data_IF_185743138577
#
_entry.id   IF_185743138577
#
_cell.length_a   1.000
_cell.length_b   1.000
_cell.length_c   1.000
_cell.angle_alpha   90.00
_cell.angle_beta   90.00
_cell.angle_gamma   90.00
#
_symmetry.space_group_name_H-M   'P 1'
#
loop_
_entity.id
_entity.type
_entity.pdbx_description
1 polymer ?
#
# COMPACT_ATOMS: atom_id res chain seq x y z
N UNK A 1 -18.01 -0.20 -1.52
CA UNK A 1 -17.39 1.25 -1.59
C UNK A 1 -16.67 1.75 -2.65
N UNK A 2 -15.48 0.70 -2.79
CA UNK A 2 -14.30 1.83 -3.85
C UNK A 2 -14.86 1.43 -5.24
N UNK A 3 -15.63 0.99 -5.92
CA UNK A 3 -16.83 1.13 -7.18
C UNK A 3 -16.93 2.41 -7.28
N UNK A 4 -17.45 2.84 -6.38
CA UNK A 4 -18.49 4.10 -5.96
C UNK A 4 -17.51 5.17 -6.20
N UNK A 5 -16.76 5.26 -5.03
CA UNK A 5 -15.35 6.06 -5.72
C UNK A 5 -14.72 5.92 -6.95
N UNK A 6 -14.13 4.66 -7.53
CA UNK A 6 -13.60 4.74 -8.66
C UNK A 6 -14.96 5.55 -9.90
N UNK A 7 -15.55 5.07 -9.82
CA UNK A 7 -17.06 5.89 -10.24
C UNK A 7 -17.31 7.18 -10.41
N UNK A 8 -17.11 7.76 -9.65
CA UNK A 8 -17.07 9.38 -8.82
C UNK A 8 -18.71 9.17 -8.39
N UNK A 9 -19.37 8.20 -7.81
CA UNK A 9 -20.18 8.35 -6.72
C UNK A 9 -20.42 8.33 -4.90
N UNK A 10 -19.26 8.15 -5.08
CA UNK A 10 -19.64 8.31 -3.63
C UNK A 10 -18.89 10.04 -3.35
N UNK A 11 -19.36 9.57 -1.93
CA UNK A 11 -19.33 11.16 -0.88
C UNK A 11 -18.18 11.40 -0.43
N UNK A 12 -17.18 11.53 -0.60
CA UNK A 12 -15.98 11.98 -0.40
C UNK A 12 -15.01 12.92 -0.91
N UNK A 13 -13.96 13.41 0.00
CA UNK A 13 -13.19 14.58 -1.06
C UNK A 13 -12.41 14.24 -1.81
N UNK A 14 -12.73 14.12 -3.01
CA UNK A 14 -11.68 13.39 -4.02
C UNK A 14 -10.29 14.43 -4.33
N UNK A 15 -10.33 16.02 -4.16
CA UNK A 15 -9.35 16.87 -4.34
C UNK A 15 -8.17 16.33 -3.22
N UNK A 16 -8.49 15.74 -2.09
CA UNK A 16 -7.96 15.38 -0.92
C UNK A 16 -6.74 14.07 -1.53
N UNK A 17 -8.15 13.25 -2.50
CA UNK A 17 -7.49 11.63 -2.91
C UNK A 17 -6.24 11.71 -3.75
N UNK A 18 -5.31 10.77 -3.35
CA UNK A 18 -4.31 10.75 -4.63
C UNK A 18 -4.81 9.44 -5.62
N UNK A 19 -4.92 9.69 -6.76
CA UNK A 19 -5.64 9.09 -7.74
C UNK A 19 -4.96 8.84 -8.92
N UNK A 20 -4.57 7.17 -8.87
CA UNK A 20 -3.93 7.12 -10.10
C UNK A 20 -4.00 6.24 -11.06
N UNK A 21 -4.20 6.26 -12.09
CA UNK A 21 -4.39 5.54 -13.38
C UNK A 21 -3.58 4.21 -13.63
N UNK A 22 -4.19 3.12 -14.16
CA UNK A 22 -3.01 2.08 -14.44
C UNK A 22 -2.68 2.62 -15.63
N UNK A 23 -2.88 2.91 -16.50
CA UNK A 23 -2.61 3.31 -17.78
C UNK A 23 -3.81 4.44 -18.38
N UNK A 24 -2.52 5.48 -19.05
CA UNK A 24 -3.42 6.45 -19.22
C UNK A 24 -3.16 6.45 -21.05
N UNK A 25 -2.46 6.25 -21.47
CA UNK A 25 -1.79 6.00 -23.00
C UNK A 25 -0.61 5.05 -23.35
N UNK A 26 -0.17 4.31 -24.28
CA UNK A 26 0.73 3.16 -24.47
C UNK A 26 0.88 1.67 -23.48
N UNK A 27 1.90 1.46 -23.67
CA UNK A 27 2.08 0.28 -22.99
C UNK A 27 2.32 -0.09 -21.77
N UNK A 28 1.88 -1.16 -21.08
CA UNK A 28 1.21 -1.44 -19.67
C UNK A 28 2.64 -1.65 -18.34
N UNK A 29 3.74 -0.95 -19.22
CA UNK A 29 4.90 -0.33 -18.48
C UNK A 29 4.50 1.03 -17.98
N UNK A 30 3.71 2.13 -18.21
CA UNK A 30 3.72 3.11 -18.46
C UNK A 30 2.12 3.79 -17.57
N UNK A 31 2.26 3.89 -15.90
CA UNK A 31 0.94 3.90 -15.16
C UNK A 31 0.81 5.78 -15.37
N UNK A 32 -0.21 6.16 -15.21
CA UNK A 32 -0.58 7.53 -15.25
C UNK A 32 0.30 7.88 -14.31
N UNK A 33 0.35 9.35 -14.22
CA UNK A 33 0.88 9.90 -12.95
C UNK A 33 -0.25 9.96 -11.67
N UNK A 34 1.00 9.59 -10.71
CA UNK A 34 0.22 9.76 -9.73
C UNK A 34 0.48 11.19 -8.81
N UNK A 35 -1.05 11.97 -8.92
CA UNK A 35 -1.42 13.11 -8.39
C UNK A 35 -3.09 12.65 -7.59
N UNK A 36 -2.87 14.25 -7.20
CA UNK A 36 -4.83 14.27 -6.29
C UNK A 36 -5.55 14.40 -7.25
N UNK A 37 -6.88 14.29 -7.04
CA UNK A 37 -8.43 14.77 -7.53
C UNK A 37 -8.41 13.46 -8.33
N UNK A 38 -9.97 13.54 -8.76
CA UNK A 38 -10.43 12.81 -9.83
C UNK A 38 -10.26 12.39 -10.96
N UNK A 39 -9.90 11.51 -11.46
CA UNK A 39 -9.17 11.46 -12.99
C UNK A 39 -10.25 10.72 -14.32
N UNK A 40 -11.57 10.66 -14.08
CA UNK A 40 -12.86 10.23 -14.88
C UNK A 40 -13.44 9.08 -14.12
N UNK A 41 -14.92 9.08 -14.42
CA UNK A 41 -15.30 7.41 -13.72
C UNK A 41 -14.87 5.93 -14.74
N UNK A 42 -14.06 5.30 -13.83
CA UNK A 42 -13.33 4.20 -15.05
C UNK A 42 -12.52 3.35 -13.40
N UNK A 43 -13.39 1.99 -13.67
CA UNK A 43 -12.31 0.55 -12.88
C UNK A 43 -10.63 0.22 -13.04
N UNK A 44 -10.06 1.34 -13.69
CA UNK A 44 -9.06 0.95 -14.31
C UNK A 44 -8.04 2.18 -13.35
N UNK A 45 -8.36 2.37 -12.19
CA UNK A 45 -7.74 3.06 -11.55
C UNK A 45 -6.70 2.13 -10.80
N UNK A 46 -5.11 2.11 -10.83
CA UNK A 46 -4.50 1.11 -10.43
C UNK A 46 -3.88 1.70 -8.43
N UNK A 47 -4.11 2.73 -8.03
CA UNK A 47 -4.05 3.70 -6.96
C UNK A 47 -4.70 4.49 -6.19
N UNK A 48 -5.73 4.47 -5.24
CA UNK A 48 -6.06 5.44 -4.30
C UNK A 48 -5.55 5.84 -3.15
N UNK A 49 -4.84 6.84 -2.54
CA UNK A 49 -4.70 6.66 -1.04
C UNK A 49 -5.74 7.90 -0.43
N UNK A 50 -5.09 7.95 1.20
CA UNK A 50 -5.81 9.14 1.52
C UNK A 50 -7.42 8.36 2.02
N UNK A 51 -7.53 7.18 1.55
CA UNK A 51 -8.57 6.22 2.67
C UNK A 51 -8.50 6.38 3.93
N UNK A 52 -7.62 6.81 4.52
CA UNK A 52 -8.11 6.60 6.22
C UNK A 52 -8.95 7.73 6.45
N UNK A 53 -9.65 8.59 5.72
CA UNK A 53 -10.89 9.60 5.76
C UNK A 53 -11.63 9.23 5.68
N UNK A 54 -12.02 7.85 4.88
CA UNK A 54 -13.43 7.47 4.61
C UNK A 54 -13.50 6.66 5.70
N UNK A 55 -14.83 6.36 6.27
CA UNK A 55 -15.51 5.57 7.42
C UNK A 55 -15.16 4.23 7.47
N UNK A 56 -15.96 3.93 5.88
CA UNK A 56 -15.50 2.32 6.10
C UNK A 56 -14.17 1.85 6.22
N UNK A 57 -13.12 2.36 5.17
CA UNK A 57 -11.67 2.21 5.82
C UNK A 57 -11.09 2.08 7.44
N UNK A 58 -12.01 3.61 7.79
CA UNK A 58 -10.67 3.80 9.01
C UNK A 58 -11.44 2.69 9.95
N UNK A 59 -12.92 2.61 10.12
CA UNK A 59 -13.47 1.37 10.90
C UNK A 59 -12.70 0.31 10.77
N UNK A 60 -12.24 -0.41 9.60
CA UNK A 60 -11.58 -1.33 9.13
C UNK A 60 -10.18 -1.02 9.52
N UNK A 61 -9.20 -0.08 9.06
CA UNK A 61 -7.72 0.28 9.85
C UNK A 61 -8.05 0.42 11.97
N UNK A 62 -9.00 0.34 12.12
CA UNK A 62 -9.29 0.75 13.92
C UNK A 62 -9.61 -0.82 14.40
N UNK A 63 -9.23 -1.60 13.49
CA UNK A 63 -9.77 -3.13 13.98
C UNK A 63 -8.72 -3.36 15.16
N UNK A 64 -9.29 -3.79 16.26
CA UNK A 64 -8.52 -4.39 17.70
C UNK A 64 -7.40 -5.09 17.30
N UNK A 65 -7.92 -5.92 16.42
CA UNK A 65 -6.87 -6.89 16.03
C UNK A 65 -5.08 -6.25 15.75
N UNK A 66 -5.26 -5.27 14.69
CA UNK A 66 -3.97 -4.32 13.76
C UNK A 66 -3.73 -3.44 15.42
N UNK A 67 -4.49 -2.91 15.98
CA UNK A 67 -4.24 -2.43 17.71
C UNK A 67 -2.94 -3.51 18.17
N UNK A 68 -3.48 -4.73 18.38
CA UNK A 68 -2.98 -5.38 18.93
C UNK A 68 -1.10 -5.93 18.37
N UNK A 69 -1.60 -6.14 17.13
CA UNK A 69 -0.45 -6.18 16.21
C UNK A 69 0.81 -5.06 16.26
N UNK A 70 0.32 -3.87 16.28
CA UNK A 70 0.93 -2.30 16.31
C UNK A 70 1.48 -2.11 17.98
N UNK A 71 0.72 -2.63 18.48
CA UNK A 71 1.49 -2.53 20.05
C UNK A 71 2.50 -3.42 20.11
N UNK A 72 2.83 -4.92 19.29
CA UNK A 72 3.78 -6.05 19.75
C UNK A 72 4.90 -4.94 19.08
N UNK A 73 4.92 -4.48 17.49
CA UNK A 73 5.86 -3.97 17.11
C UNK A 73 6.24 -2.43 17.81
N UNK A 74 5.56 -2.07 17.95
CA UNK A 74 6.06 -0.51 18.68
C UNK A 74 6.23 -0.18 19.77
N UNK A 75 5.61 -1.02 20.72
CA UNK A 75 5.32 -1.19 22.20
C UNK A 75 3.36 -0.91 22.55
N UNK A 76 3.43 -0.95 23.60
CA UNK A 76 1.89 -0.69 24.23
C UNK A 76 1.74 0.93 24.53
N UNK A 77 2.56 1.73 24.56
CA UNK A 77 2.43 3.13 24.65
C UNK A 77 2.21 3.85 23.99
N UNK A 78 3.06 3.25 22.36
CA UNK A 78 2.87 4.05 21.21
C UNK A 78 1.64 4.77 20.88
N UNK A 79 1.02 5.53 20.49
CA UNK A 79 0.27 6.31 19.09
C UNK A 79 0.82 5.59 18.10
N UNK A 80 -0.64 4.99 17.33
CA UNK A 80 0.11 4.83 15.68
C UNK A 80 -0.77 5.67 14.82
N UNK A 81 0.21 5.89 14.02
CA UNK A 81 -0.49 7.08 12.74
C UNK A 81 -0.32 6.14 11.89
N UNK A 82 -1.11 6.70 10.23
CA UNK A 82 -0.96 5.83 9.36
C UNK A 82 0.10 6.66 8.51
N UNK A 83 1.03 5.96 8.04
CA UNK A 83 1.63 6.56 6.88
C UNK A 83 1.01 6.34 5.36
N UNK A 84 -0.19 5.54 5.06
CA UNK A 84 -0.79 5.49 3.98
C UNK A 84 -1.60 4.38 3.93
N UNK A 85 -2.92 4.79 3.76
CA UNK A 85 -3.71 3.80 3.43
C UNK A 85 -4.43 3.97 2.50
N UNK A 86 -4.50 2.86 1.69
CA UNK A 86 -3.99 2.95 0.11
C UNK A 86 -4.79 1.35 -0.67
N UNK A 87 -5.82 2.11 -1.42
CA UNK A 87 -5.98 0.91 -2.45
C UNK A 87 -5.15 0.52 -3.34
N UNK A 88 -4.87 -0.57 -4.03
CA UNK A 88 -4.06 -1.49 -5.24
C UNK A 88 -4.77 -2.12 -5.98
N UNK A 89 -4.83 -2.06 -7.21
CA UNK A 89 -5.79 -2.86 -8.14
C UNK A 89 -4.64 -3.13 -9.39
N UNK A 90 -5.16 -4.52 -9.92
CA UNK A 90 -4.76 -5.08 -11.43
C UNK A 90 -5.47 -4.84 -12.05
N UNK A 91 -6.44 -4.18 -12.68
CA UNK A 91 -7.27 -4.27 -13.69
C UNK A 91 -7.29 -5.58 -14.66
N UNK A 92 -8.52 -6.32 -15.10
CA UNK A 92 -8.45 -7.14 -16.04
C UNK A 92 -7.51 -7.31 -17.02
N UNK A 93 -6.74 -8.17 -17.11
CA UNK A 93 -6.01 -8.44 -18.24
C UNK A 93 -5.08 -7.23 -18.72
N UNK A 94 -4.63 -6.29 -17.42
CA UNK A 94 -3.79 -5.33 -17.49
C UNK A 94 -3.09 -5.43 -16.16
N UNK A 95 -2.37 -3.78 -15.54
CA UNK A 95 -2.21 -3.86 -14.77
C UNK A 95 -0.25 -3.43 -14.38
N UNK A 96 -0.03 -2.36 -13.67
CA UNK A 96 1.48 -2.25 -13.84
C UNK A 96 2.62 -3.59 -13.05
N UNK A 97 3.50 -3.96 -13.88
CA UNK A 97 4.53 -4.72 -13.69
C UNK A 97 5.06 -3.87 -12.30
N UNK A 98 5.37 -4.19 -11.17
CA UNK A 98 6.42 -3.75 -10.12
C UNK A 98 7.21 -4.61 -9.72
N UNK A 99 8.56 -3.94 -10.11
CA UNK A 99 9.88 -4.60 -9.90
C UNK A 99 10.13 -5.09 -8.47
N UNK A 100 10.94 -5.54 -8.47
CA UNK A 100 11.34 -5.68 -6.87
C UNK A 100 12.24 -4.85 -6.19
N UNK A 101 11.66 -4.34 -4.79
CA UNK A 101 11.75 -3.52 -3.93
C UNK A 101 11.56 -3.96 -2.74
N UNK A 102 11.63 -2.66 -1.73
CA UNK A 102 11.75 -2.43 -0.22
C UNK A 102 11.19 -1.17 -0.46
N UNK A 103 9.89 -1.18 0.65
CA UNK A 103 9.60 -0.01 0.87
C UNK A 103 10.06 1.12 1.86
N UNK A 104 10.61 2.20 1.25
CA UNK A 104 11.72 2.95 2.05
C UNK A 104 10.68 4.22 1.93
N UNK A 105 10.95 5.36 2.41
CA UNK A 105 10.61 6.50 3.02
C UNK A 105 11.72 7.51 3.77
N UNK A 106 12.54 7.70 2.83
CA UNK A 106 13.82 8.35 3.20
C UNK A 106 14.06 10.20 3.98
N UNK A 107 12.35 10.54 3.61
CA UNK A 107 11.80 11.91 3.89
C UNK A 107 11.57 11.42 5.59
N UNK A 108 11.64 10.07 6.35
CA UNK A 108 11.39 10.08 7.85
C UNK A 108 12.45 9.67 8.70
N UNK A 109 12.52 10.23 9.75
CA UNK A 109 13.87 10.01 10.72
C UNK A 109 13.83 8.24 10.68
N UNK A 110 12.84 7.37 10.90
CA UNK A 110 12.92 6.00 10.46
C UNK A 110 11.49 5.61 9.54
N UNK A 111 12.02 4.15 9.32
CA UNK A 111 11.01 3.43 8.13
C UNK A 111 9.91 3.21 9.43
N UNK A 112 9.16 2.84 8.60
CA UNK A 112 7.81 2.06 9.03
C UNK A 112 7.73 0.60 9.16
N UNK A 113 7.99 -0.19 10.28
CA UNK A 113 8.10 -1.42 9.93
C UNK A 113 7.42 -2.35 9.71
N UNK A 114 5.70 -1.83 8.78
CA UNK A 114 4.99 -3.16 9.45
C UNK A 114 3.48 -2.05 8.01
N UNK A 115 3.34 -3.32 7.54
CA UNK A 115 2.09 -3.23 6.26
C UNK A 115 1.24 -3.95 6.68
N UNK A 116 0.18 -3.77 6.84
CA UNK A 116 -1.51 -4.82 6.50
C UNK A 116 -1.77 -4.86 5.18
N UNK A 117 -1.51 -5.79 4.24
CA UNK A 117 -2.36 -6.12 3.27
C UNK A 117 -3.27 -7.30 3.32
N UNK A 118 -4.11 -6.55 2.73
CA UNK A 118 -5.42 -7.41 2.64
C UNK A 118 -6.26 -7.86 1.54
N UNK A 119 -6.01 -8.72 0.90
CA UNK A 119 -6.86 -9.37 -0.63
C UNK A 119 -8.43 -8.83 -0.51
N UNK A 120 -8.71 -8.10 -1.16
CA UNK A 120 -10.01 -7.85 -1.41
C UNK A 120 -10.86 -8.56 -2.67
N UNK A 121 -9.94 -9.10 -3.34
CA UNK A 121 -10.25 -10.40 -4.29
C UNK A 121 -9.39 -11.52 -4.70
N UNK A 122 -9.20 -12.75 -4.51
CA UNK A 122 -8.06 -13.76 -4.46
C UNK A 122 -7.10 -13.51 -5.44
N UNK A 123 -5.93 -13.33 -4.98
CA UNK A 123 -4.62 -13.07 -5.35
C UNK A 123 -3.99 -14.17 -5.86
N UNK A 124 -3.55 -14.38 -6.86
CA UNK A 124 -2.64 -15.48 -7.99
C UNK A 124 -1.84 -15.47 -8.69
N UNK A 125 -0.64 -16.17 -8.66
CA UNK A 125 0.38 -15.55 -9.87
C UNK A 125 -0.22 -15.35 -11.25
N UNK A 126 -1.34 -15.52 -11.86
CA UNK A 126 -2.17 -14.99 -13.01
C UNK A 126 -2.57 -13.78 -12.92
N UNK A 127 -2.93 -13.46 -11.51
CA UNK A 127 -3.58 -12.18 -11.83
C UNK A 127 -2.34 -11.23 -10.73
N UNK A 128 -1.16 -11.77 -10.93
CA UNK A 128 -0.29 -10.41 -10.41
C UNK A 128 -0.23 -10.69 -8.77
N UNK A 129 -0.32 -11.66 -7.93
CA UNK A 129 -0.10 -11.78 -6.69
C UNK A 129 1.08 -11.21 -6.10
N UNK A 130 1.57 -10.90 -4.90
CA UNK A 130 2.66 -10.13 -4.29
C UNK A 130 3.73 -11.55 -4.38
N UNK A 131 4.76 -11.35 -5.02
CA UNK A 131 6.15 -12.46 -4.09
C UNK A 131 6.90 -11.85 -3.53
N UNK A 132 7.33 -12.85 -3.04
CA UNK A 132 8.33 -12.04 -1.39
C UNK A 132 9.92 -12.85 -1.62
N UNK A 133 10.82 -12.19 -0.90
CA UNK A 133 12.03 -13.52 -1.01
C UNK A 133 12.06 -13.32 0.73
N UNK A 134 11.99 -14.54 1.54
CA UNK A 134 11.96 -14.27 2.83
C UNK A 134 13.07 -14.32 3.24
N UNK A 135 12.89 -13.74 4.78
CA UNK A 135 14.23 -13.44 5.09
C UNK A 135 14.58 -11.91 4.89
N UNK A 136 14.69 -11.34 3.44
CA UNK A 136 15.20 -10.54 3.25
C UNK A 136 15.14 -9.46 3.96
N UNK A 137 14.14 -9.08 4.83
CA UNK A 137 13.75 -7.81 5.70
C UNK A 137 15.34 -7.37 6.72
N UNK A 138 16.17 -8.37 7.11
CA UNK A 138 17.00 -8.09 7.79
C UNK A 138 18.11 -7.09 7.51
N UNK A 139 18.07 -6.64 6.43
CA UNK A 139 18.89 -5.88 5.66
C UNK A 139 18.30 -5.15 4.37
N UNK A 140 18.64 -3.78 3.84
CA UNK A 140 18.62 -2.89 3.38
C UNK A 140 19.22 -2.65 2.10
N UNK A 141 18.82 -3.54 0.73
CA UNK A 141 19.77 -4.05 -0.49
C UNK A 141 20.38 -2.68 -0.92
N UNK A 142 19.85 -1.22 -0.89
CA UNK A 142 20.27 0.08 -1.04
C UNK A 142 20.34 0.92 -0.06
N UNK A 143 21.07 0.51 1.09
CA UNK A 143 20.93 1.50 2.23
C UNK A 143 21.72 3.14 1.91
N UNK A 144 22.41 3.13 0.94
CA UNK A 144 23.01 4.97 0.81
C UNK A 144 22.48 5.07 -0.40
N UNK A 145 21.12 4.79 -0.94
CA UNK A 145 20.11 5.47 -2.17
C UNK A 145 18.87 5.55 -1.63
N UNK A 146 18.03 6.79 -2.51
CA UNK A 146 16.80 6.86 -1.45
C UNK A 146 15.73 5.75 -1.83
N UNK A 147 16.52 5.55 -2.97
CA UNK A 147 15.12 4.32 -3.88
C UNK A 147 15.24 3.28 -3.64
N UNK A 148 14.33 2.40 -2.82
CA UNK A 148 14.05 1.12 -2.68
C UNK A 148 14.13 0.24 -3.45
N UNK A 149 13.76 0.38 -4.83
CA UNK A 149 14.07 -0.25 -5.99
C UNK A 149 15.13 -1.09 -6.26
N UNK A 150 15.26 -2.10 -6.77
CA UNK A 150 16.74 -2.90 -7.22
C UNK A 150 17.03 -2.38 -8.50
N UNK A 151 18.08 -2.43 -8.93
CA UNK A 151 18.70 -2.32 -10.59
C UNK A 151 18.41 -3.68 -11.04
N UNK A 152 18.51 -3.68 -12.50
CA UNK A 152 18.03 -4.96 -13.04
C UNK A 152 19.24 -6.22 -12.68
N UNK A 153 20.52 -5.12 -12.38
CA UNK A 153 21.29 -6.35 -12.19
C UNK A 153 21.20 -6.68 -10.70
N UNK A 154 21.24 -6.21 -9.63
CA UNK A 154 20.82 -6.67 -8.82
C UNK A 154 19.48 -7.54 -8.76
N UNK A 155 18.69 -7.29 -8.92
CA UNK A 155 17.51 -8.35 -9.43
C UNK A 155 17.94 -9.81 -10.43
N UNK A 156 18.70 -9.50 -11.10
CA UNK A 156 19.45 -10.99 -11.63
C UNK A 156 19.91 -11.75 -10.64
N UNK A 157 20.73 -11.13 -9.79
CA UNK A 157 21.61 -11.43 -8.61
C UNK A 157 20.62 -12.15 -7.72
N UNK A 158 19.76 -11.69 -7.30
CA UNK A 158 18.26 -11.93 -6.06
C UNK A 158 17.89 -13.32 -6.78
N UNK A 159 17.76 -13.56 -7.95
CA UNK A 159 16.74 -14.34 -8.24
C UNK A 159 17.49 -15.22 -8.73
N UNK A 160 18.83 -15.66 -8.79
CA UNK A 160 20.10 -16.65 -8.99
C UNK A 160 20.29 -17.33 -7.31
N UNK A 161 20.04 -16.24 -6.11
CA UNK A 161 20.62 -16.92 -5.46
C UNK A 161 19.42 -16.52 -4.31
N UNK A 162 17.94 -16.84 -4.69
CA UNK A 162 16.66 -16.94 -3.94
C UNK A 162 15.92 -17.34 -4.74
N UNK A 163 14.88 -18.42 -4.64
CA UNK A 163 13.69 -18.75 -5.14
C UNK A 163 12.26 -17.67 -4.04
N UNK A 164 11.68 -16.85 -5.34
CA UNK A 164 10.70 -16.18 -4.79
C UNK A 164 9.38 -16.94 -4.20
N UNK A 165 8.57 -16.60 -3.38
CA UNK A 165 7.67 -16.85 -3.02
C UNK A 165 6.63 -16.10 -3.19
N UNK A 166 5.38 -16.75 -4.05
CA UNK A 166 4.48 -16.00 -4.06
C UNK A 166 3.65 -16.22 -2.76
N UNK A 167 2.70 -14.88 -3.18
CA UNK A 167 1.44 -14.67 -1.55
C UNK A 167 0.16 -15.33 -2.24
N UNK A 168 0.15 -16.60 -2.69
CA UNK A 168 -1.30 -16.53 -3.15
C UNK A 168 -2.38 -16.20 -2.14
N UNK A 169 -3.60 -15.48 -2.04
CA UNK A 169 -4.44 -15.54 -1.27
C UNK A 169 -5.91 -15.56 -1.43
N UNK A 170 -6.74 -15.85 -0.75
CA UNK A 170 -8.34 -16.09 -0.93
C UNK A 170 -8.25 -14.25 -0.84
N UNK A 171 -9.95 -14.15 -1.13
CA UNK A 171 -10.08 -12.75 -1.09
C UNK A 171 -10.80 -12.93 0.40
N UNK A 172 -10.51 -11.93 0.83
CA UNK A 172 -10.80 -11.74 2.71
C UNK A 172 -9.43 -11.76 4.11
N UNK A 173 -8.63 -12.31 3.05
CA UNK A 173 -7.25 -12.84 3.59
C UNK A 173 -6.10 -11.84 3.93
N UNK A 174 -5.36 -11.84 4.92
CA UNK A 174 -5.10 -10.80 5.59
C UNK A 174 -3.11 -11.04 5.89
N UNK A 175 -2.38 -10.46 5.53
CA UNK A 175 -0.68 -10.41 5.67
C UNK A 175 -0.31 -9.16 6.06
N UNK A 176 0.85 -10.01 6.81
CA UNK A 176 1.48 -8.79 7.77
C UNK A 176 2.84 -8.85 7.18
N UNK A 177 3.33 -7.76 6.70
CA UNK A 177 4.50 -7.87 5.51
C UNK A 177 5.69 -6.78 6.69
N UNK A 178 6.73 -7.26 6.54
CA UNK A 178 7.57 -5.91 7.34
C UNK A 178 8.08 -4.93 5.68
N UNK A 179 7.96 -3.70 5.91
CA UNK A 179 7.98 -3.11 4.60
C UNK A 179 9.86 -2.88 3.86
N UNK A 180 10.38 -3.40 4.63
CA UNK A 180 12.02 -3.88 4.15
C UNK A 180 11.59 -5.15 3.74
N UNK A 181 10.83 -6.10 3.72
CA UNK A 181 10.63 -7.73 2.77
C UNK A 181 10.84 -7.05 1.55
N UNK A 182 11.88 -7.97 0.53
CA UNK A 182 12.08 -7.45 -0.78
C UNK A 182 10.63 -8.43 -1.51
N UNK A 183 9.97 -7.60 -2.46
CA UNK A 183 8.61 -8.35 -2.95
C UNK A 183 8.70 -7.16 -4.35
N UNK A 184 7.70 -7.88 -5.33
CA UNK A 184 7.40 -7.63 -6.33
C UNK A 184 6.08 -8.17 -6.47
N UNK A 185 5.24 -7.49 -7.98
CA UNK A 185 4.35 -8.20 -8.41
C UNK A 185 3.98 -8.24 -9.89
N UNK A 186 3.42 -9.27 -10.43
CA UNK A 186 3.41 -8.88 -12.13
C UNK A 186 2.30 -8.65 -12.85
N UNK A 187 2.19 -8.10 -13.57
CA UNK A 187 0.65 -8.54 -14.84
C UNK A 187 0.13 -9.19 -14.08
N UNK A 188 -1.77 -8.45 -14.51
CA UNK A 188 -2.81 -9.33 -14.09
C UNK A 188 -3.48 -9.98 -15.33
N UNK A 189 -3.33 -11.49 -15.55
CA UNK A 189 -3.47 -11.84 -17.00
C UNK A 189 -4.85 -12.72 -17.24
N UNK A 190 -5.58 -12.30 -16.09
CA UNK A 190 -7.00 -12.97 -15.69
C UNK A 190 -8.06 -11.62 -16.41
N UNK A 191 -9.15 -12.56 -16.69
CA UNK A 191 -10.48 -11.47 -16.67
C UNK A 191 -11.35 -10.88 -15.92
N UNK A 192 -10.76 -11.04 -14.59
CA UNK A 192 -11.06 -10.43 -13.32
C UNK A 192 -10.10 -9.04 -12.69
N UNK A 193 -10.20 -8.34 -11.96
CA UNK A 193 -9.20 -7.32 -11.12
C UNK A 193 -8.76 -8.55 -10.17
N UNK A 194 -7.85 -7.83 -9.69
CA UNK A 194 -6.60 -8.20 -8.61
C UNK A 194 -6.57 -6.76 -7.49
N UNK A 195 -7.57 -6.70 -6.16
CA UNK A 195 -7.60 -5.26 -5.53
C UNK A 195 -7.14 -5.95 -4.23
N UNK A 196 -6.63 -4.62 -3.64
CA UNK A 196 -6.27 -5.31 -2.39
C UNK A 196 -6.31 -3.98 -1.61
N UNK A 197 -6.28 -3.84 -0.17
CA UNK A 197 -6.14 -2.89 0.58
C UNK A 197 -4.94 -2.86 1.45
N UNK A 198 -4.09 -1.65 1.40
CA UNK A 198 -3.07 -1.75 2.12
C UNK A 198 -2.71 -0.47 3.30
N UNK A 199 -2.29 -0.66 4.55
CA UNK A 199 -2.20 0.31 5.32
C UNK A 199 -0.94 -0.21 6.02
N UNK A 200 -0.22 1.04 5.80
CA UNK A 200 1.11 0.73 6.33
C UNK A 200 0.64 1.82 7.82
N UNK A 201 1.00 1.33 9.28
CA UNK A 201 1.45 1.75 10.38
C UNK A 201 2.48 2.04 10.93
N UNK A 202 2.37 3.04 11.39
CA UNK A 202 3.94 3.69 11.83
C UNK A 202 3.74 4.50 13.25
N UNK A 203 4.94 4.22 14.27
CA UNK A 203 4.63 5.10 15.79
C UNK A 203 4.66 6.80 15.13
N UNK A 204 4.05 7.02 15.77
CA UNK A 204 3.41 8.45 15.90
C UNK A 204 4.41 9.69 16.37
N UNK A 205 5.33 9.09 16.63
CA UNK A 205 6.53 9.94 17.27
C UNK A 205 7.84 10.33 15.70
N UNK A 206 7.41 8.90 14.65
CA UNK A 206 7.73 9.46 13.45
C UNK A 206 8.09 11.19 12.85
N UNK A 207 9.36 11.14 12.24
CA UNK A 207 9.56 12.53 12.37
C UNK A 207 9.37 12.84 10.76
N UNK A 208 8.69 13.50 9.64
CA UNK A 208 8.95 13.78 8.84
C UNK A 208 9.49 15.23 7.90
N UNK A 209 11.11 15.21 8.01
CA UNK A 209 12.09 16.18 7.20
C UNK A 209 11.27 16.98 6.41
N UNK A 210 9.76 16.33 5.70
CA UNK A 210 9.57 17.52 4.87
C UNK A 210 8.07 18.48 5.52
N UNK A 211 8.07 18.01 6.86
CA UNK A 211 7.05 18.79 7.68
C UNK A 211 5.51 18.38 7.16
N UNK A 212 5.31 17.09 6.90
CA UNK A 212 4.18 16.77 7.17
C UNK A 212 3.96 15.82 8.29
N UNK A 213 2.33 15.98 8.25
CA UNK A 213 1.91 15.56 9.69
C UNK A 213 1.05 13.97 9.28
N UNK A 214 0.94 13.02 9.76
CA UNK A 214 0.00 11.97 9.60
C UNK A 214 -1.11 11.48 10.57
N UNK A 215 -2.16 10.84 10.05
CA UNK A 215 -3.36 10.99 11.10
C UNK A 215 -3.11 9.82 11.97
N UNK A 216 -3.36 9.66 13.38
CA UNK A 216 -3.52 9.11 14.23
C UNK A 216 -4.51 7.93 14.29
N UNK A 217 -4.24 6.71 14.30
CA UNK A 217 -5.25 6.02 13.85
C UNK A 217 -5.37 5.23 15.24
N UNK A 218 -4.72 5.21 15.91
CA UNK A 218 -5.15 4.29 17.22
C UNK A 218 -3.59 5.10 18.58
N UNK A 219 -4.58 5.65 19.79
CA UNK A 219 -3.50 6.38 20.75
C UNK A 219 -4.98 8.01 20.98
N UNK A 220 -4.06 8.64 21.59
CA UNK A 220 -4.52 10.30 21.58
C UNK A 220 -4.91 11.14 20.52
N UNK A 221 -5.94 11.67 19.93
CA UNK A 221 -5.95 12.29 18.82
C UNK A 221 -6.29 11.61 17.33
N UNK A 222 -6.56 10.37 17.90
CA UNK A 222 -6.94 9.42 16.76
C UNK A 222 -8.26 9.58 16.06
N UNK A 223 -8.55 9.55 14.63
CA UNK A 223 -9.43 9.51 13.62
C UNK A 223 -10.27 8.99 14.57
N UNK A 224 -11.51 9.86 14.34
CA UNK A 224 -13.08 8.82 14.63
C UNK A 224 -13.90 8.65 13.81
N UNK A 225 -14.73 7.67 14.15
CA UNK A 225 -15.35 7.58 12.22
C UNK A 225 -16.65 8.16 12.41
N UNK A 226 -17.39 8.79 11.55
CA UNK A 226 -18.47 10.01 11.37
C UNK A 226 -17.90 11.23 11.47
N UNK A 227 -16.98 11.39 12.34
CA UNK A 227 -16.17 12.76 12.72
C UNK A 227 -15.73 13.77 11.87
N UNK A 228 -16.75 14.66 11.18
CA UNK A 228 -15.77 15.64 9.79
C UNK A 228 -14.29 15.94 10.82
N UNK A 229 -13.14 15.67 9.88
CA UNK A 229 -12.09 16.08 10.14
C UNK A 229 -12.04 17.85 10.60
N UNK A 230 -12.08 18.59 11.57
CA UNK A 230 -11.71 19.93 11.90
C UNK A 230 -10.82 20.44 11.37
N UNK A 231 -11.43 21.09 10.02
CA UNK A 231 -10.00 22.15 9.64
C UNK A 231 -9.18 23.16 9.44
#
# INVERSE_FOLDING_TARGET
RMDDIMMGRADVDYDRMMMQLDRVDGPHSNPGPQSKGFKGATLSYRKIQDLEYDDTFLNYMQHPLFRQLCTRVYGEQADIACLRAMFMNKPAGEGTHLVWHQDRWTHLDRDPLITVWTALDSATLDNGCVQIVPGSHAALVNPEHGSGFLTGEQTERLLQDNEPVPLEMAAGEVVLLHNWLLHSSDVNRTAGPRRAFSVCYMDSDTVDHNGHAYPVVFGEGALAVGVPEQG
#
